data_IF_843500878103
#
_entry.id   IF_843500878103
#
_cell.length_a   1.000
_cell.length_b   1.000
_cell.length_c   1.000
_cell.angle_alpha   90.00
_cell.angle_beta   90.00
_cell.angle_gamma   90.00
#
_symmetry.space_group_name_H-M   'P 1'
#
loop_
_entity.id
_entity.type
_entity.pdbx_description
1 polymer ?
#
# COMPACT_ATOMS: atom_id res chain seq x y z
N UNK A 1 -28.80 8.84 12.34
CA UNK A 1 -29.62 10.06 12.06
C UNK A 1 -29.80 10.32 13.34
N UNK A 2 -30.70 10.01 14.48
CA UNK A 2 -30.60 9.91 15.74
C UNK A 2 -29.22 9.92 16.70
N UNK A 3 -28.42 9.41 15.81
CA UNK A 3 -27.16 9.27 16.73
C UNK A 3 -26.44 10.88 16.02
N UNK A 4 -26.85 11.52 15.30
CA UNK A 4 -26.06 12.62 14.94
C UNK A 4 -26.93 14.17 15.43
N UNK A 5 -27.49 14.05 16.30
CA UNK A 5 -29.19 14.44 17.43
C UNK A 5 -30.04 15.36 16.30
N UNK A 6 -30.33 14.76 15.63
CA UNK A 6 -31.62 14.81 14.92
C UNK A 6 -32.62 14.77 15.45
N UNK A 7 -33.68 15.61 15.95
CA UNK A 7 -34.91 15.14 16.29
C UNK A 7 -35.98 14.56 15.47
N UNK A 8 -37.12 13.68 16.08
CA UNK A 8 -38.04 12.91 15.09
C UNK A 8 -38.60 13.70 13.73
N UNK A 9 -38.73 14.59 14.32
CA UNK A 9 -39.60 15.85 13.27
C UNK A 9 -38.19 15.84 12.09
N UNK A 10 -37.45 16.12 12.27
CA UNK A 10 -36.27 16.46 11.17
C UNK A 10 -35.71 15.89 10.25
N UNK A 11 -35.79 14.21 10.75
CA UNK A 11 -35.34 13.21 10.22
C UNK A 11 -36.01 12.49 9.39
N UNK A 12 -37.75 12.49 9.87
CA UNK A 12 -38.58 11.85 9.74
C UNK A 12 -39.50 12.00 7.70
N UNK A 13 -38.98 13.10 7.21
CA UNK A 13 -39.30 13.44 6.17
C UNK A 13 -38.27 13.04 4.89
N UNK A 14 -37.18 12.76 5.74
CA UNK A 14 -35.90 12.10 4.67
C UNK A 14 -36.17 10.74 4.90
N UNK A 15 -36.34 10.52 5.47
CA UNK A 15 -36.68 8.87 5.63
C UNK A 15 -37.95 8.40 4.70
N UNK A 16 -39.01 9.04 4.70
CA UNK A 16 -39.99 9.15 3.81
C UNK A 16 -39.22 9.25 2.20
N UNK A 17 -38.51 9.95 2.07
CA UNK A 17 -38.34 10.85 1.06
C UNK A 17 -37.25 9.48 0.52
N UNK A 18 -36.72 8.83 1.64
CA UNK A 18 -35.68 7.89 1.25
C UNK A 18 -36.39 6.42 0.54
N UNK A 19 -37.44 6.14 1.18
CA UNK A 19 -38.66 4.93 1.44
C UNK A 19 -39.05 5.15 -0.08
N UNK A 20 -39.22 5.93 -0.54
CA UNK A 20 -39.69 6.16 -2.06
C UNK A 20 -38.85 5.96 -3.62
N UNK A 21 -37.21 5.87 -2.52
CA UNK A 21 -36.10 5.89 -3.59
C UNK A 21 -35.45 4.49 -3.23
N UNK A 22 -35.43 3.23 -3.56
CA UNK A 22 -34.96 2.34 -2.90
C UNK A 22 -33.56 1.99 -2.93
N UNK A 23 -33.05 2.67 -4.22
CA UNK A 23 -31.69 3.29 -4.60
C UNK A 23 -30.73 3.84 -3.95
N UNK A 24 -31.51 5.22 -3.23
CA UNK A 24 -31.59 6.11 -2.57
C UNK A 24 -30.96 5.33 -1.07
N UNK A 25 -31.71 4.87 -1.04
CA UNK A 25 -31.83 4.25 0.63
C UNK A 25 -30.68 3.16 0.66
N UNK A 26 -30.74 2.46 -0.71
CA UNK A 26 -29.44 1.65 -0.20
C UNK A 26 -28.45 2.07 -0.19
N UNK A 27 -28.05 3.30 -1.13
CA UNK A 27 -26.29 3.93 -1.46
C UNK A 27 -26.17 4.62 0.37
N UNK A 28 -27.47 5.19 0.68
CA UNK A 28 -27.18 5.53 2.35
C UNK A 28 -26.78 5.01 3.18
N UNK A 29 -27.50 3.78 3.02
CA UNK A 29 -27.08 2.34 4.29
C UNK A 29 -25.74 2.23 3.71
N UNK A 30 -25.36 1.40 2.61
CA UNK A 30 -23.84 1.27 2.34
C UNK A 30 -23.00 2.55 3.23
N UNK A 31 -23.27 4.06 2.71
CA UNK A 31 -22.32 5.16 3.15
C UNK A 31 -22.08 5.00 4.49
N UNK A 32 -23.70 4.79 5.08
CA UNK A 32 -23.57 5.36 6.68
C UNK A 32 -23.68 4.90 7.21
N UNK A 33 -23.84 3.54 7.08
CA UNK A 33 -24.11 2.25 8.17
C UNK A 33 -23.02 0.86 8.06
N UNK A 34 -22.89 0.97 6.69
CA UNK A 34 -21.20 -0.02 6.40
C UNK A 34 -19.94 0.43 6.04
N UNK A 35 -20.05 2.18 5.95
CA UNK A 35 -18.78 2.98 5.58
C UNK A 35 -18.62 2.34 4.10
N UNK A 36 -18.79 1.83 3.21
CA UNK A 36 -18.60 1.60 1.74
C UNK A 36 -19.29 2.44 0.76
N UNK A 37 -17.86 2.39 0.02
CA UNK A 37 -18.31 3.29 -1.17
C UNK A 37 -18.73 2.33 -2.83
N UNK A 38 -19.38 2.21 -3.51
CA UNK A 38 -19.52 1.50 -4.85
C UNK A 38 -18.62 1.31 -5.09
N UNK A 39 -17.93 0.68 -5.48
CA UNK A 39 -16.46 0.04 -6.24
C UNK A 39 -16.80 0.05 -7.72
N UNK A 40 -15.95 1.10 -8.41
CA UNK A 40 -15.29 0.91 -9.86
C UNK A 40 -15.16 -0.08 -10.10
N UNK A 41 -16.04 -0.98 -11.23
CA UNK A 41 -15.42 -2.42 -11.58
C UNK A 41 -14.29 -1.98 -12.56
N UNK A 42 -14.01 -0.79 -13.33
CA UNK A 42 -12.84 -0.22 -13.87
C UNK A 42 -11.22 0.06 -13.38
N UNK A 43 -11.97 0.08 -12.06
CA UNK A 43 -10.87 0.67 -11.15
C UNK A 43 -9.84 -0.58 -10.47
N UNK A 44 -11.17 -1.98 -10.26
CA UNK A 44 -10.41 -3.22 -9.90
C UNK A 44 -8.52 -3.45 -10.59
N UNK A 45 -9.18 -3.59 -12.51
CA UNK A 45 -8.13 -4.02 -13.17
C UNK A 45 -7.51 -2.88 -13.30
N UNK A 46 -7.48 -1.63 -12.89
CA UNK A 46 -6.35 -0.87 -13.22
C UNK A 46 -5.54 -1.05 -11.72
N UNK A 47 -6.20 -1.52 -10.66
CA UNK A 47 -5.04 -1.09 -9.71
C UNK A 47 -4.60 -2.58 -9.78
N UNK A 48 -5.09 -3.64 -10.16
CA UNK A 48 -4.12 -4.75 -10.21
C UNK A 48 -2.66 -4.64 -11.16
N UNK A 49 -3.13 -3.94 -12.33
CA UNK A 49 -2.08 -3.95 -13.72
C UNK A 49 -0.98 -2.63 -13.01
N UNK A 50 -0.94 -1.93 -11.86
CA UNK A 50 -0.63 -0.91 -11.35
C UNK A 50 0.14 -1.65 -10.60
N UNK A 51 -0.18 -2.27 -9.63
CA UNK A 51 0.37 -3.20 -8.09
C UNK A 51 1.38 -4.25 -8.98
N UNK A 52 0.87 -5.23 -10.03
CA UNK A 52 1.96 -5.61 -10.98
C UNK A 52 3.20 -5.12 -11.62
N UNK A 53 2.54 -4.16 -12.43
CA UNK A 53 3.84 -3.46 -13.31
C UNK A 53 4.96 -2.80 -12.18
N UNK A 54 4.69 -2.19 -10.80
CA UNK A 54 5.19 -1.79 -9.80
C UNK A 54 5.93 -2.87 -9.13
N UNK A 55 5.40 -4.22 -9.02
CA UNK A 55 6.00 -5.10 -8.20
C UNK A 55 7.14 -5.44 -9.13
N UNK A 56 7.02 -5.78 -10.51
CA UNK A 56 8.17 -6.29 -11.69
C UNK A 56 9.10 -5.27 -11.52
N UNK A 57 9.26 -3.95 -11.39
CA UNK A 57 9.95 -2.73 -12.11
C UNK A 57 10.84 -2.61 -10.47
N UNK A 58 10.17 -2.51 -9.54
CA UNK A 58 10.77 -2.74 -7.78
C UNK A 58 11.72 -4.02 -7.64
N UNK A 59 11.39 -4.83 -8.21
CA UNK A 59 11.94 -6.33 -8.05
C UNK A 59 12.79 -6.44 -8.83
N UNK A 60 13.40 -5.95 -10.17
CA UNK A 60 14.23 -5.84 -10.66
C UNK A 60 15.30 -4.59 -10.31
N UNK A 61 14.93 -3.64 -9.45
CA UNK A 61 15.95 -2.69 -9.20
C UNK A 61 16.86 -3.80 -8.00
N UNK A 62 17.03 -4.87 -7.16
CA UNK A 62 17.66 -5.32 -6.55
C UNK A 62 18.21 -6.52 -7.50
N UNK A 63 18.23 -6.88 -8.72
CA UNK A 63 18.37 -7.97 -9.57
C UNK A 63 19.49 -7.52 -10.65
N UNK A 64 19.39 -5.76 -10.97
CA UNK A 64 20.05 -5.25 -11.70
C UNK A 64 21.50 -5.32 -12.03
N UNK A 65 22.36 -5.05 -10.57
CA UNK A 65 23.52 -5.10 -10.70
C UNK A 65 24.44 -6.67 -10.59
N UNK A 66 23.29 -8.23 -10.84
CA UNK A 66 23.70 -9.16 -11.02
C UNK A 66 24.11 -9.64 -12.55
N UNK A 67 22.71 -8.77 -13.14
CA UNK A 67 23.39 -8.88 -14.78
C UNK A 67 23.97 -7.93 -15.20
N UNK A 68 25.18 -7.48 -14.62
CA UNK A 68 26.01 -6.56 -15.18
C UNK A 68 27.13 -6.66 -14.10
N UNK A 69 27.51 -7.45 -13.27
CA UNK A 69 28.75 -7.46 -12.26
C UNK A 69 29.05 -9.79 -12.56
N UNK A 70 30.12 -9.80 -12.83
CA UNK A 70 30.49 -11.27 -12.62
C UNK A 70 30.66 -11.52 -11.74
N UNK A 71 31.13 -11.22 -10.84
CA UNK A 71 31.66 -11.35 -9.12
C UNK A 71 30.27 -11.47 -8.49
N UNK A 72 29.94 -12.45 -7.62
CA UNK A 72 28.85 -12.92 -6.72
C UNK A 72 28.61 -11.84 -6.01
N UNK A 73 29.80 -11.52 -5.16
CA UNK A 73 30.44 -10.70 -3.78
C UNK A 73 30.04 -9.31 -4.25
N UNK A 74 30.76 -9.22 -5.36
CA UNK A 74 30.63 -7.40 -5.92
C UNK A 74 28.98 -7.21 -5.95
N UNK A 75 28.46 -7.87 -6.55
CA UNK A 75 27.13 -7.31 -7.42
C UNK A 75 26.21 -7.82 -6.12
N UNK A 76 26.51 -8.39 -5.17
CA UNK A 76 25.30 -8.49 -3.99
C UNK A 76 25.95 -7.26 -3.04
N UNK A 77 26.97 -7.00 -3.37
CA UNK A 77 27.82 -5.35 -2.27
C UNK A 77 26.83 -4.12 -2.93
N UNK A 78 27.07 -4.26 -4.64
CA UNK A 78 26.46 -2.87 -5.18
C UNK A 78 24.78 -3.27 -4.96
N UNK A 79 24.10 -4.76 -5.39
CA UNK A 79 22.72 -4.59 -5.20
C UNK A 79 22.34 -4.18 -3.78
N UNK A 80 22.99 -4.36 -2.47
CA UNK A 80 22.71 -3.98 -1.39
C UNK A 80 22.41 -2.10 -1.33
N UNK A 81 23.63 -1.41 -1.45
CA UNK A 81 23.67 -0.61 -2.00
C UNK A 81 22.46 0.51 -2.47
N UNK A 82 22.38 -0.08 -3.64
CA UNK A 82 21.73 0.31 -4.85
C UNK A 82 19.54 -0.13 -4.36
N UNK A 83 19.91 -1.10 -3.49
CA UNK A 83 18.24 -1.45 -2.48
C UNK A 83 18.10 -0.51 -1.37
N UNK A 84 18.93 -0.16 -0.68
CA UNK A 84 18.98 1.13 0.22
C UNK A 84 18.47 2.42 -0.40
N UNK A 85 19.31 2.83 -0.99
CA UNK A 85 18.90 3.91 -1.90
C UNK A 85 17.54 4.11 -2.44
N UNK A 86 16.78 2.90 -3.01
CA UNK A 86 15.90 2.73 -4.07
C UNK A 86 14.46 2.71 -2.45
N UNK A 87 15.00 2.29 -1.45
CA UNK A 87 13.87 2.30 -0.42
C UNK A 87 14.09 3.66 0.61
N UNK A 88 14.92 4.47 0.60
CA UNK A 88 14.98 5.64 1.26
C UNK A 88 14.19 6.91 0.19
N UNK A 89 14.10 6.48 -1.19
CA UNK A 89 13.63 7.16 -2.22
C UNK A 89 12.31 7.00 -2.10
N UNK A 90 11.46 5.56 -2.58
CA UNK A 90 10.37 5.31 -2.47
C UNK A 90 9.61 5.79 -0.83
N UNK A 91 10.62 5.29 0.23
CA UNK A 91 10.04 5.79 1.53
C UNK A 91 9.75 6.57 1.82
N UNK A 92 10.75 7.95 1.02
CA UNK A 92 9.86 9.37 1.19
C UNK A 92 9.54 9.86 0.39
N UNK A 93 9.19 9.12 -1.12
CA UNK A 93 8.00 9.68 -1.87
C UNK A 93 6.57 9.10 -1.62
N UNK A 94 6.31 7.73 -0.82
CA UNK A 94 5.69 7.11 -0.03
C UNK A 94 5.18 8.50 1.06
N UNK A 95 6.08 8.72 1.81
CA UNK A 95 5.96 9.92 3.14
C UNK A 95 5.18 10.90 2.75
N UNK A 96 5.38 12.04 1.84
CA UNK A 96 5.17 12.55 0.71
C UNK A 96 3.67 12.50 0.51
N UNK A 97 3.00 11.90 -0.11
CA UNK A 97 1.98 11.51 -0.70
C UNK A 97 1.24 10.98 0.38
N UNK A 98 1.13 10.06 1.48
CA UNK A 98 0.55 9.90 2.53
C UNK A 98 0.46 11.32 3.62
N UNK A 99 0.89 12.04 3.49
CA UNK A 99 0.83 13.56 4.29
C UNK A 99 1.34 12.90 5.66
N UNK A 100 2.27 12.03 5.44
CA UNK A 100 3.42 11.61 7.27
C UNK A 100 4.67 12.13 6.61
N UNK A 101 5.17 12.60 7.68
CA UNK A 101 6.64 12.97 7.72
C UNK A 101 7.45 12.32 6.73
N UNK A 102 8.19 12.72 5.49
CA UNK A 102 8.46 11.88 4.47
C UNK A 102 9.88 11.45 4.88
N UNK A 103 10.77 11.97 5.62
CA UNK A 103 12.13 11.47 5.98
C UNK A 103 12.06 10.28 7.32
N UNK A 104 11.21 10.32 8.05
CA UNK A 104 10.43 9.55 8.80
C UNK A 104 10.27 8.48 8.03
N UNK A 105 9.00 8.31 7.38
CA UNK A 105 9.09 6.77 6.33
C UNK A 105 9.81 6.63 5.46
N UNK A 106 10.56 7.40 5.12
CA UNK A 106 11.97 6.81 4.64
C UNK A 106 12.65 5.85 5.20
N UNK A 107 13.05 6.83 6.60
CA UNK A 107 14.03 5.54 7.44
C UNK A 107 13.53 4.04 8.11
N UNK A 108 11.80 4.26 8.21
CA UNK A 108 10.93 3.39 8.30
C UNK A 108 11.38 2.07 7.57
N UNK A 109 11.07 2.99 6.07
CA UNK A 109 11.07 1.44 4.90
C UNK A 109 12.22 0.72 4.92
N UNK A 110 13.47 1.21 4.68
CA UNK A 110 14.53 1.77 4.87
C UNK A 110 14.84 0.36 5.76
N UNK A 111 14.51 0.28 6.97
CA UNK A 111 14.59 -0.18 8.26
C UNK A 111 14.27 -1.81 8.36
N UNK A 112 12.70 -1.67 7.43
CA UNK A 112 12.10 -2.80 7.49
C UNK A 112 12.51 -3.43 6.29
N UNK A 113 13.25 -2.79 5.39
CA UNK A 113 13.81 -4.03 4.19
C UNK A 113 14.88 -4.56 4.48
N UNK A 114 15.96 -3.83 5.26
CA UNK A 114 17.21 -4.43 6.29
C UNK A 114 17.30 -4.95 7.11
N UNK A 115 16.01 -5.31 7.63
CA UNK A 115 15.32 -6.37 8.44
C UNK A 115 15.42 -7.37 8.14
N UNK A 116 14.10 -7.53 6.98
CA UNK A 116 13.83 -8.34 6.10
C UNK A 116 15.01 -9.11 5.67
N UNK A 117 15.46 -8.27 4.83
CA UNK A 117 16.88 -8.58 4.24
C UNK A 117 17.81 -9.62 4.65
N UNK A 118 18.22 -9.30 6.03
CA UNK A 118 19.17 -9.56 7.36
C UNK A 118 18.42 -10.91 7.71
N UNK A 119 17.04 -11.07 7.92
CA UNK A 119 16.78 -12.26 8.31
C UNK A 119 16.56 -13.41 7.13
N UNK A 120 16.23 -12.97 6.01
CA UNK A 120 16.76 -14.15 4.88
C UNK A 120 17.45 -14.37 4.49
N UNK A 121 18.39 -13.65 4.64
CA UNK A 121 20.27 -13.67 4.29
C UNK A 121 20.52 -15.05 5.83
N UNK A 122 20.22 -14.61 7.22
CA UNK A 122 20.34 -15.30 8.23
C UNK A 122 19.99 -16.97 8.15
N UNK A 123 18.82 -17.33 7.61
CA UNK A 123 17.69 -18.10 7.04
C UNK A 123 18.79 -19.20 6.30
N UNK A 124 18.93 -18.69 5.19
CA UNK A 124 19.78 -18.88 3.74
C UNK A 124 21.23 -19.70 4.41
N UNK A 125 21.92 -18.71 5.04
CA UNK A 125 22.78 -19.29 5.87
C UNK A 125 22.85 -20.46 6.82
N UNK A 126 21.68 -20.61 7.82
CA UNK A 126 21.75 -21.71 8.53
C UNK A 126 21.12 -22.84 7.89
N UNK A 127 20.65 -22.79 6.83
CA UNK A 127 20.36 -23.95 5.37
C UNK A 127 21.36 -24.40 5.22
N UNK A 128 22.28 -24.09 4.76
CA UNK A 128 23.28 -23.99 4.15
C UNK A 128 24.86 -24.67 4.81
N UNK A 129 24.59 -24.30 6.43
CA UNK A 129 25.69 -24.92 7.42
C UNK A 129 25.03 -26.23 7.70
N UNK A 130 23.59 -26.92 7.46
CA UNK A 130 23.32 -27.93 7.69
C UNK A 130 23.77 -28.68 6.49
#
# INVERSE_FOLDING_TARGET
MAEYGLEPHEYGPVVEGLRRNPQAWLEFMMRFELGLEKPDPRRALQSALTIALSYIIGGLVPLLPYMFISTVQDAMLTSVGVTLLALLFFGYIKGRFTGNRPFLSAVQTTIIGAVASAAAYGMAKAVQAR
#
